data_IF_566219786200
#
_entry.id   IF_566219786200
#
_cell.length_a   1.000
_cell.length_b   1.000
_cell.length_c   1.000
_cell.angle_alpha   90.00
_cell.angle_beta   90.00
_cell.angle_gamma   90.00
#
_symmetry.space_group_name_H-M   'P 1'
#
loop_
_entity.id
_entity.type
_entity.pdbx_description
1 polymer ?
#
# COMPACT_ATOMS: atom_id res chain seq x y z
N UNK A 1 -17.41 -18.36 -7.53
CA UNK A 1 -15.98 -18.71 -7.49
C UNK A 1 -14.64 -17.37 -6.72
N UNK A 2 -13.49 -18.31 -6.25
CA UNK A 2 -12.56 -17.89 -5.03
C UNK A 2 -12.10 -16.91 -6.96
N UNK A 3 -11.86 -15.29 -6.88
CA UNK A 3 -11.07 -15.31 -7.92
C UNK A 3 -9.89 -15.53 -8.03
N UNK A 4 -9.03 -15.73 -9.10
CA UNK A 4 -7.92 -16.15 -9.56
C UNK A 4 -7.22 -15.59 -8.73
N UNK A 5 -6.09 -16.24 -7.91
CA UNK A 5 -5.06 -15.35 -7.42
C UNK A 5 -3.90 -14.66 -7.94
N UNK A 6 -3.96 -13.84 -7.64
CA UNK A 6 -3.11 -12.45 -8.91
C UNK A 6 -2.02 -13.20 -7.32
N UNK A 7 -0.69 -13.42 -8.17
CA UNK A 7 0.49 -14.37 -7.65
C UNK A 7 1.37 -12.82 -7.10
N UNK A 8 1.39 -11.63 -7.15
CA UNK A 8 1.82 -10.58 -7.72
C UNK A 8 0.88 -9.02 -7.26
N UNK A 9 0.99 -8.12 -6.18
CA UNK A 9 0.72 -7.01 -5.88
C UNK A 9 1.93 -6.19 -6.25
N UNK A 10 1.18 -5.40 -6.91
CA UNK A 10 2.23 -3.80 -7.67
C UNK A 10 2.23 -2.66 -6.26
N UNK A 11 3.38 -2.49 -6.20
CA UNK A 11 3.23 -1.37 -5.11
C UNK A 11 4.44 0.02 -5.31
N UNK A 12 3.03 1.37 -5.62
CA UNK A 12 3.59 2.00 -6.36
C UNK A 12 4.39 3.41 -5.38
N UNK A 13 5.30 4.68 -5.72
CA UNK A 13 5.30 5.28 -5.27
C UNK A 13 5.23 6.59 -6.27
N UNK A 14 4.56 7.81 -5.82
CA UNK A 14 4.94 8.93 -6.52
C UNK A 14 6.30 9.39 -6.59
N UNK A 15 6.74 9.70 -7.94
CA UNK A 15 8.41 9.84 -8.79
C UNK A 15 9.01 8.35 -8.69
N UNK A 16 9.03 7.09 -8.47
CA UNK A 16 9.07 6.74 -8.36
C UNK A 16 8.97 5.17 -9.27
N UNK A 17 9.93 4.01 -9.45
CA UNK A 17 9.77 2.82 -10.11
C UNK A 17 8.50 2.28 -9.31
N UNK A 18 7.92 1.98 -10.07
CA UNK A 18 6.56 0.62 -9.35
C UNK A 18 7.24 -0.91 -8.91
N UNK A 19 7.40 -1.51 -8.36
CA UNK A 19 7.72 -2.97 -8.01
C UNK A 19 5.95 -3.81 -8.01
N UNK A 20 6.97 -4.86 -8.06
CA UNK A 20 5.94 -6.14 -7.92
C UNK A 20 6.41 -6.96 -6.86
N UNK A 21 5.17 -7.57 -5.55
CA UNK A 21 5.74 -8.46 -4.43
C UNK A 21 4.69 -9.47 -4.57
N UNK A 22 4.91 -10.70 -4.27
CA UNK A 22 4.21 -11.53 -3.69
C UNK A 22 4.23 -11.50 -2.32
N UNK A 23 2.76 -11.16 -1.67
CA UNK A 23 2.32 -11.17 -0.64
C UNK A 23 2.31 -12.19 0.42
N UNK A 24 2.52 -13.02 -0.26
CA UNK A 24 1.41 -14.37 0.45
C UNK A 24 3.33 -14.65 0.93
N UNK A 25 4.17 -14.70 0.59
CA UNK A 25 5.64 -14.62 1.10
C UNK A 25 6.13 -14.16 2.25
N UNK A 26 5.51 -13.12 2.92
CA UNK A 26 5.24 -13.04 4.29
C UNK A 26 4.65 -13.48 5.48
N UNK A 27 5.24 -13.56 6.01
CA UNK A 27 4.02 -13.98 7.53
C UNK A 27 2.90 -12.91 8.27
N UNK A 28 3.52 -11.47 8.45
CA UNK A 28 2.78 -10.26 8.84
C UNK A 28 3.18 -9.11 8.34
N UNK A 29 2.20 -8.05 8.63
CA UNK A 29 2.61 -6.74 8.36
C UNK A 29 3.70 -6.67 8.25
N UNK A 30 4.21 -6.53 9.72
CA UNK A 30 5.81 -5.63 9.83
C UNK A 30 7.00 -6.22 8.38
N UNK A 31 7.06 -7.97 8.77
CA UNK A 31 7.53 -7.82 7.23
C UNK A 31 7.60 -7.62 6.12
N UNK A 32 6.19 -7.20 5.67
CA UNK A 32 5.43 -6.65 4.12
C UNK A 32 6.14 -5.35 4.33
N UNK A 33 6.18 -4.79 5.37
CA UNK A 33 6.23 -3.29 6.03
C UNK A 33 7.97 -3.16 5.58
N UNK A 34 8.66 -3.66 6.30
CA UNK A 34 10.19 -3.87 6.16
C UNK A 34 10.72 -3.87 5.14
N UNK A 35 10.17 -5.07 4.14
CA UNK A 35 10.33 -5.16 2.71
C UNK A 35 10.24 -4.23 1.74
N UNK A 36 9.01 -3.75 1.58
CA UNK A 36 8.43 -2.48 1.28
C UNK A 36 9.87 -0.80 1.41
N UNK A 37 10.21 -1.13 2.80
CA UNK A 37 10.69 0.32 2.88
C UNK A 37 12.05 0.09 2.41
N UNK A 38 12.63 -1.32 2.28
CA UNK A 38 13.72 -1.50 1.75
C UNK A 38 14.06 -1.20 0.13
N UNK A 39 12.47 -1.84 0.00
CA UNK A 39 12.91 -1.50 -1.74
C UNK A 39 12.48 -0.11 -2.42
N UNK A 40 12.26 0.56 -1.46
CA UNK A 40 11.89 2.15 -2.22
C UNK A 40 12.95 3.40 -1.20
N UNK A 41 13.71 3.20 -0.20
CA UNK A 41 14.99 3.66 0.67
C UNK A 41 14.23 4.19 1.45
N UNK A 42 12.93 3.87 2.03
CA UNK A 42 12.31 4.08 3.15
C UNK A 42 12.28 3.54 4.62
N UNK A 43 13.27 2.72 5.11
CA UNK A 43 13.80 2.22 6.04
C UNK A 43 13.72 3.35 7.51
N UNK A 44 13.20 2.79 8.63
CA UNK A 44 12.89 3.43 9.36
C UNK A 44 11.20 4.44 9.52
N UNK A 45 11.11 4.39 8.43
CA UNK A 45 9.36 5.60 7.91
C UNK A 45 8.49 4.52 7.82
N UNK A 46 8.69 3.44 7.27
CA UNK A 46 7.11 2.51 6.79
C UNK A 46 6.96 1.62 8.26
N UNK A 47 8.04 1.60 9.01
CA UNK A 47 7.79 0.14 10.19
C UNK A 47 7.24 0.22 11.10
N UNK A 48 6.72 2.02 11.26
CA UNK A 48 6.47 2.18 12.61
C UNK A 48 5.36 3.77 12.14
N UNK A 49 3.95 2.83 12.25
CA UNK A 49 3.07 3.80 11.04
C UNK A 49 2.74 5.21 12.37
N UNK A 50 2.88 4.51 13.53
CA UNK A 50 2.65 6.13 14.30
C UNK A 50 3.97 7.45 14.43
N UNK A 51 4.83 6.99 13.94
CA UNK A 51 6.37 7.59 14.23
C UNK A 51 6.84 8.54 13.02
N UNK A 52 6.34 8.06 11.69
CA UNK A 52 6.25 8.66 10.38
C UNK A 52 4.77 9.69 9.69
N UNK A 53 4.81 10.48 9.23
CA UNK A 53 4.05 11.10 8.83
C UNK A 53 3.48 10.19 7.52
N UNK A 54 4.90 9.32 7.09
CA UNK A 54 4.30 8.41 5.78
C UNK A 54 3.57 7.24 6.11
N UNK A 55 3.07 7.14 4.73
CA UNK A 55 1.61 6.12 5.36
C UNK A 55 1.34 5.05 4.19
N UNK A 56 1.52 4.07 4.14
CA UNK A 56 0.85 2.62 3.42
C UNK A 56 -0.31 2.52 3.49
N UNK A 57 -1.00 2.57 2.18
CA UNK A 57 -2.60 2.40 2.09
C UNK A 57 -2.46 0.94 0.77
N UNK A 58 -3.27 0.25 0.53
CA UNK A 58 -3.82 -0.38 -0.33
C UNK A 58 -5.29 -0.10 -0.52
N UNK A 59 -5.28 -0.47 -2.04
CA UNK A 59 -6.35 -1.00 -2.96
C UNK A 59 -6.71 -2.04 -2.71
N UNK A 60 -8.26 -2.10 -2.82
CA UNK A 60 -8.54 -3.48 -2.84
C UNK A 60 -9.67 -3.73 -4.07
N UNK A 61 -10.51 -4.78 -4.27
CA UNK A 61 -11.59 -5.23 -4.94
C UNK A 61 -12.60 -4.32 -5.26
N UNK A 62 -13.41 -3.65 -4.24
CA UNK A 62 -14.39 -2.52 -4.08
C UNK A 62 -13.88 -1.29 -5.13
N UNK A 63 -12.16 -1.40 -4.82
CA UNK A 63 -11.27 -0.05 -5.44
C UNK A 63 -11.76 1.03 -4.31
N UNK A 64 -11.94 0.71 -3.04
CA UNK A 64 -11.82 1.76 -1.88
C UNK A 64 -9.39 1.85 -1.76
N UNK A 65 -9.37 2.97 -0.36
CA UNK A 65 -8.08 3.38 -0.23
C UNK A 65 -8.26 3.13 0.98
N UNK A 66 -7.57 1.66 1.57
CA UNK A 66 -7.33 2.09 2.85
C UNK A 66 -6.18 1.35 3.63
N UNK A 67 -6.01 1.56 4.85
CA UNK A 67 -4.79 1.53 5.11
C UNK A 67 -4.15 0.56 5.73
N UNK A 68 -3.07 0.32 5.53
CA UNK A 68 -2.43 -1.39 5.61
C UNK A 68 -2.33 -1.62 6.93
N UNK A 69 -2.77 -2.69 7.70
CA UNK A 69 -2.46 -3.03 8.85
C UNK A 69 -3.83 -2.69 9.69
N UNK A 70 -5.00 -2.41 9.42
CA UNK A 70 -5.92 -2.24 9.69
C UNK A 70 -6.93 -3.56 10.20
N UNK A 71 -6.94 -4.40 8.93
CA UNK A 71 -7.66 -5.70 8.79
C UNK A 71 -6.69 -6.48 9.19
N UNK A 72 -6.97 -7.91 10.01
CA UNK A 72 -6.74 -8.77 10.10
C UNK A 72 -5.83 -9.55 8.47
N UNK A 73 -4.27 -10.12 8.85
CA UNK A 73 -2.99 -10.42 7.93
C UNK A 73 -3.99 -11.10 6.76
N UNK A 74 -4.53 -12.51 7.33
CA UNK A 74 -5.12 -13.31 6.53
C UNK A 74 -6.23 -12.32 5.28
N UNK A 75 -7.14 -11.73 5.83
CA UNK A 75 -8.24 -10.91 5.33
C UNK A 75 -7.37 -9.57 3.95
N UNK A 76 -6.53 -9.03 4.75
CA UNK A 76 -5.73 -8.31 3.81
C UNK A 76 -5.11 -9.12 2.52
N UNK A 77 -4.37 -10.38 2.86
CA UNK A 77 -4.08 -10.61 1.44
C UNK A 77 -4.90 -10.96 0.54
N UNK A 78 -6.05 -11.44 1.31
CA UNK A 78 -7.39 -11.95 0.02
C UNK A 78 -7.92 -10.96 -0.21
N UNK A 79 -7.93 -9.55 0.03
CA UNK A 79 -8.46 -8.35 -0.64
C UNK A 79 -7.66 -7.27 -0.94
N UNK A 80 -6.20 -7.29 -0.46
CA UNK A 80 -5.40 -6.35 -1.56
C UNK A 80 -5.28 -6.63 -2.90
N UNK A 81 -5.16 -5.89 -3.92
CA UNK A 81 -5.24 -5.43 -5.17
C UNK A 81 -4.27 -4.56 -5.47
N UNK A 82 -3.39 -3.49 -5.06
CA UNK A 82 -2.48 -2.72 -4.80
C UNK A 82 -2.05 -2.35 -4.02
N UNK A 83 -1.21 -2.12 -3.68
CA UNK A 83 -0.64 -1.07 -2.62
C UNK A 83 0.55 0.16 -3.11
N UNK A 84 0.37 1.30 -2.18
CA UNK A 84 0.83 2.52 -2.43
C UNK A 84 1.49 3.31 -1.22
N UNK A 85 2.88 3.86 -1.29
CA UNK A 85 3.16 4.68 -0.54
C UNK A 85 2.72 6.55 -0.40
N UNK A 86 2.40 6.76 0.09
CA UNK A 86 2.04 7.65 0.34
C UNK A 86 3.68 8.64 0.87
N UNK A 87 3.72 9.85 0.42
CA UNK A 87 4.67 10.58 1.32
C UNK A 87 4.03 11.74 2.05
N UNK A 88 4.32 12.29 3.01
CA UNK A 88 3.48 13.26 3.94
C UNK A 88 2.74 14.47 3.04
N UNK A 89 3.54 14.96 2.03
CA UNK A 89 3.03 15.97 1.13
C UNK A 89 1.25 15.09 0.56
N UNK A 90 1.38 13.84 -0.06
CA UNK A 90 0.15 13.17 -0.47
C UNK A 90 -0.98 13.00 1.08
N UNK A 91 -0.16 12.60 2.17
CA UNK A 91 -1.05 12.66 3.13
C UNK A 91 -1.84 14.19 3.35
N UNK A 92 -1.15 15.16 3.09
CA UNK A 92 -2.03 16.34 3.55
C UNK A 92 -3.13 16.22 2.26
N UNK A 93 -2.51 16.61 1.16
CA UNK A 93 -3.26 16.55 -0.10
C UNK A 93 -4.44 16.37 -0.43
N UNK A 94 -4.72 14.84 0.15
CA UNK A 94 -5.92 13.92 1.00
C UNK A 94 -6.88 14.59 1.53
N UNK A 95 -6.21 14.90 2.89
CA UNK A 95 -7.24 15.41 3.34
C UNK A 95 -7.42 16.87 3.10
N UNK A 96 -7.23 17.56 2.28
CA UNK A 96 -7.90 18.79 1.60
C UNK A 96 -8.57 19.11 0.77
N UNK A 97 -8.28 17.61 -0.28
CA UNK A 97 -9.47 17.41 -1.73
C UNK A 97 -9.90 16.36 -1.29
N UNK A 98 -10.05 15.42 -0.08
CA UNK A 98 -10.81 14.25 -0.46
C UNK A 98 -10.04 13.05 -0.90
N UNK A 99 -10.65 11.63 -0.94
CA UNK A 99 -9.91 10.74 -1.88
C UNK A 99 -9.87 10.62 -3.38
N UNK A 100 -10.90 11.80 -4.08
CA UNK A 100 -10.32 11.68 -5.11
C UNK A 100 -8.99 11.99 -6.15
N UNK A 101 -7.87 12.37 -5.47
CA UNK A 101 -6.63 12.68 -5.96
C UNK A 101 -5.78 11.40 -6.10
N UNK A 102 -6.27 10.39 -5.63
CA UNK A 102 -5.94 8.60 -5.43
C UNK A 102 -6.27 8.04 -6.82
N UNK A 103 -7.43 8.04 -7.20
CA UNK A 103 -8.05 7.48 -8.46
C UNK A 103 -7.73 7.93 -9.23
N UNK A 104 -7.66 9.13 -9.88
CA UNK A 104 -6.39 9.82 -10.95
C UNK A 104 -5.08 9.02 -10.83
N UNK A 105 -4.27 8.46 -9.82
CA UNK A 105 -3.27 8.07 -9.86
C UNK A 105 -3.48 6.60 -9.77
N UNK A 106 -4.98 5.82 -10.00
CA UNK A 106 -4.74 4.71 -9.93
C UNK A 106 -5.16 3.98 -11.35
N UNK A 107 -6.23 4.95 -12.01
CA UNK A 107 -6.58 4.74 -13.22
C UNK A 107 -5.57 5.00 -14.50
N UNK A 108 -4.14 5.73 -13.96
CA UNK A 108 -3.13 5.62 -15.31
C UNK A 108 -2.46 4.69 -15.13
N UNK A 109 -2.53 3.28 -14.67
CA UNK A 109 -1.80 2.27 -14.24
C UNK A 109 -1.98 0.89 -14.54
#
# INVERSE_FOLDING_TARGET
MKPPVRTYTKVQKQGSVGRSIDVTGFRDYHELRSAIACMFGLQGKLEHPGSSDWKLVYVDYENDVLLVGDDPWEEFINCVRCIRILSPSEVQQMSENGMHVLNDCIQAA
#
